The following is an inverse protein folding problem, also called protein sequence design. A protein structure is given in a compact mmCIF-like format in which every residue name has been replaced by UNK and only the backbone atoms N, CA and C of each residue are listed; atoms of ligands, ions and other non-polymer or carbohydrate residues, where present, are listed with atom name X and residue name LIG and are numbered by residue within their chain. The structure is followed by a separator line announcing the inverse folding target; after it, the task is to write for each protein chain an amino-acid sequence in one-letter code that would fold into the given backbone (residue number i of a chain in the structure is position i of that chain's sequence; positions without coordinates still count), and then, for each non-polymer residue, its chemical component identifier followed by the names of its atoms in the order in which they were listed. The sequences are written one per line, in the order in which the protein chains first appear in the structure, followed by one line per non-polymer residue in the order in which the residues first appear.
data_IF_705736405107
#
_entry.id   IF_705736405107
#
_cell.length_a   1.000
_cell.length_b   1.000
_cell.length_c   1.000
_cell.angle_alpha   90.00
_cell.angle_beta   90.00
_cell.angle_gamma   90.00
#
_symmetry.space_group_name_H-M   'P 1'
#
loop_
_entity.id
_entity.type
_entity.pdbx_description
1 polymer ?
#
# COMPACT_ATOMS: atom_id res chain seq x y z
N UNK A 1 -24.78 -9.04 29.78
CA UNK A 1 -24.50 -8.71 29.71
C UNK A 1 -23.96 -8.85 29.19
N UNK A 2 -23.62 -9.28 28.63
CA UNK A 2 -23.38 -9.02 28.09
C UNK A 2 -22.47 -9.69 28.20
N UNK A 3 -21.75 -9.82 27.34
CA UNK A 3 -21.15 -10.12 27.52
C UNK A 3 -20.21 -9.78 27.21
N UNK A 4 -19.72 -9.73 27.32
CA UNK A 4 -19.08 -9.15 27.18
C UNK A 4 -18.17 -9.99 26.91
N UNK A 5 -17.63 -10.28 26.55
CA UNK A 5 -16.85 -11.53 26.36
C UNK A 5 -16.04 -10.84 26.35
N UNK A 6 -15.58 -11.55 26.10
CA UNK A 6 -14.55 -11.67 26.41
C UNK A 6 -13.91 -12.02 25.18
N UNK A 7 -13.13 -10.85 24.93
CA UNK A 7 -12.76 -11.74 23.57
C UNK A 7 -11.12 -11.36 23.81
N UNK A 8 -10.60 -12.25 22.83
CA UNK A 8 -9.37 -12.16 23.01
C UNK A 8 -8.71 -10.92 22.95
N UNK A 9 -7.46 -10.74 23.18
CA UNK A 9 -6.77 -9.57 22.83
C UNK A 9 -6.50 -9.24 21.61
N UNK A 10 -6.85 -8.23 20.93
CA UNK A 10 -6.22 -8.04 19.54
C UNK A 10 -5.29 -7.95 19.68
N UNK A 11 -5.04 -8.79 18.06
CA UNK A 11 -3.54 -8.50 17.64
C UNK A 11 -3.47 -6.67 17.42
N UNK A 12 -2.38 -6.30 17.45
CA UNK A 12 -2.03 -4.91 17.15
C UNK A 12 -1.94 -5.16 15.91
N UNK A 13 -2.61 -4.09 15.43
CA UNK A 13 -3.02 -4.51 13.35
C UNK A 13 -1.93 -3.54 13.02
N UNK A 14 -1.46 -4.15 11.78
CA UNK A 14 -0.31 -3.14 11.18
C UNK A 14 -0.57 -2.93 9.81
N UNK A 15 -0.30 -1.87 9.58
CA UNK A 15 -1.22 -1.06 8.31
C UNK A 15 -0.08 -0.79 7.19
N UNK A 16 -0.21 -1.68 6.38
CA UNK A 16 1.09 -1.46 4.89
C UNK A 16 0.60 -0.96 3.77
N UNK A 17 2.10 0.24 3.45
CA UNK A 17 2.12 0.77 2.19
C UNK A 17 2.64 -0.17 1.41
N UNK A 18 2.04 -0.71 -0.01
CA UNK A 18 2.95 -1.08 -0.73
C UNK A 18 2.58 -1.49 -2.21
N UNK A 19 3.89 -1.63 -3.33
CA UNK A 19 3.38 -1.72 -4.33
C UNK A 19 3.27 -2.78 -5.37
N UNK A 20 2.40 -3.40 -6.22
CA UNK A 20 2.24 -4.48 -6.81
C UNK A 20 2.96 -4.11 -8.63
N UNK A 21 3.76 -4.91 -8.82
CA UNK A 21 4.01 -4.93 -10.06
C UNK A 21 3.46 -5.73 -11.02
N UNK A 22 3.65 -5.75 -11.88
CA UNK A 22 3.24 -6.31 -12.88
C UNK A 22 4.09 -6.31 -14.09
N UNK A 23 4.08 -7.76 -14.93
CA UNK A 23 5.34 -8.30 -15.77
C UNK A 23 5.72 -6.71 -17.05
N UNK A 24 4.93 -6.51 -16.88
CA UNK A 24 5.33 -5.13 -18.10
C UNK A 24 6.06 -4.08 -17.89
N UNK A 25 6.16 -3.93 -16.36
CA UNK A 25 6.59 -2.96 -15.52
C UNK A 25 6.03 -2.37 -15.47
N UNK A 26 4.62 -1.77 -15.51
CA UNK A 26 3.69 -1.35 -14.64
C UNK A 26 3.82 -1.72 -13.27
N UNK A 27 3.03 -0.72 -12.43
CA UNK A 27 3.01 -0.58 -11.13
C UNK A 27 1.88 -0.07 -10.49
N UNK A 28 1.36 -0.63 -8.90
CA UNK A 28 0.09 0.05 -8.56
C UNK A 28 0.60 0.15 -6.82
N UNK A 29 0.38 1.11 -6.45
CA UNK A 29 0.87 1.10 -4.85
C UNK A 29 -0.83 1.68 -4.20
N UNK A 30 -0.64 0.58 -3.24
CA UNK A 30 -1.90 0.42 -2.46
C UNK A 30 -1.30 0.45 -0.94
N UNK A 31 -2.63 0.34 0.09
CA UNK A 31 -2.84 -0.07 1.29
C UNK A 31 -3.43 -0.57 1.94
N UNK A 32 -3.08 -1.26 2.98
CA UNK A 32 -3.30 -2.78 3.58
C UNK A 32 -3.68 -2.40 5.22
N UNK A 33 -4.21 -3.13 5.91
CA UNK A 33 -4.84 -3.60 7.10
C UNK A 33 -5.24 -4.78 7.45
N UNK A 34 -4.97 -5.66 6.82
CA UNK A 34 -4.95 -6.89 6.46
C UNK A 34 -4.03 -7.80 7.71
N UNK A 35 -4.61 -8.91 8.56
CA UNK A 35 -3.76 -9.34 9.18
C UNK A 35 -2.68 -9.91 8.11
N UNK A 36 -1.36 -10.10 8.52
CA UNK A 36 -0.55 -10.75 7.49
C UNK A 36 -0.46 -11.87 6.58
N UNK A 37 -1.21 -12.83 6.83
CA UNK A 37 -1.82 -13.70 6.06
C UNK A 37 -2.68 -13.78 5.34
N UNK A 38 -3.28 -12.83 5.26
CA UNK A 38 -4.30 -12.43 4.21
C UNK A 38 -3.38 -11.49 3.22
N UNK A 39 -2.88 -10.25 3.90
CA UNK A 39 -1.91 -10.15 3.15
C UNK A 39 -0.93 -10.12 2.07
N UNK A 40 -0.45 -11.03 2.52
CA UNK A 40 0.55 -11.75 1.82
C UNK A 40 -0.09 -12.18 0.20
N UNK A 41 -1.23 -12.69 0.12
CA UNK A 41 -1.87 -13.12 -0.45
C UNK A 41 -2.85 -11.92 -1.51
N UNK A 42 -2.69 -10.67 -0.91
CA UNK A 42 -3.51 -9.59 -1.37
C UNK A 42 -2.68 -8.58 -2.61
N UNK A 43 -3.01 -8.18 -3.27
CA UNK A 43 -2.23 -7.41 -4.53
C UNK A 43 -2.61 -6.30 -4.65
N UNK A 44 -3.75 -6.26 -4.14
CA UNK A 44 -4.80 -4.59 -4.48
C UNK A 44 -6.01 -4.98 -4.82
N UNK A 45 -7.53 -3.62 -4.72
CA UNK A 45 -8.30 -3.99 -4.87
C UNK A 45 -8.67 -3.21 -6.28
N UNK A 46 -7.72 -2.57 -6.82
CA UNK A 46 -8.05 -2.15 -7.93
C UNK A 46 -8.35 -2.97 -9.48
N UNK A 47 -8.80 -2.64 -10.28
CA UNK A 47 -9.48 -3.50 -11.22
C UNK A 47 -8.35 -3.99 -12.04
N UNK A 48 -7.22 -3.55 -12.35
CA UNK A 48 -6.42 -3.93 -12.85
C UNK A 48 -5.70 -5.36 -12.08
N UNK A 49 -5.35 -5.10 -10.89
CA UNK A 49 -5.07 -6.52 -10.04
C UNK A 49 -5.94 -7.22 -10.43
N UNK A 50 -7.62 -7.06 -10.02
CA UNK A 50 -8.06 -8.30 -10.75
C UNK A 50 -8.83 -8.58 -11.28
N UNK A 51 -8.52 -8.07 -12.30
CA UNK A 51 -8.77 -8.61 -13.88
C UNK A 51 -7.32 -9.23 -14.68
N UNK A 52 -6.42 -8.62 -13.85
CA UNK A 52 -4.94 -9.42 -14.27
C UNK A 52 -4.72 -11.29 -14.07
N UNK A 53 -4.53 -11.85 -14.89
CA UNK A 53 -4.17 -13.30 -15.28
C UNK A 53 -3.05 -13.69 -14.86
N UNK A 54 -2.27 -14.05 -13.90
CA UNK A 54 -0.38 -14.27 -13.98
C UNK A 54 -0.16 -13.94 -13.09
N UNK A 55 1.29 -13.56 -12.68
CA UNK A 55 1.59 -13.55 -11.35
C UNK A 55 1.81 -12.08 -11.13
N UNK A 56 2.13 -11.85 -10.13
CA UNK A 56 2.16 -10.26 -9.85
C UNK A 56 3.45 -10.65 -8.35
N UNK A 57 4.20 -9.66 -8.79
CA UNK A 57 4.64 -9.15 -6.96
C UNK A 57 4.68 -7.92 -6.53
N UNK A 58 5.25 -8.05 -5.37
CA UNK A 58 4.55 -7.25 -4.54
C UNK A 58 5.90 -6.95 -3.57
N UNK A 59 6.20 -5.49 -3.26
CA UNK A 59 6.80 -5.06 -2.59
C UNK A 59 6.14 -4.12 -1.45
N UNK A 60 6.56 -4.58 0.25
CA UNK A 60 5.90 -4.03 1.13
C UNK A 60 6.86 -2.55 1.43
N UNK A 61 6.42 -1.27 1.05
CA UNK A 61 7.41 -0.52 1.09
C UNK A 61 7.46 0.10 2.38
N UNK A 62 6.38 0.14 3.61
CA UNK A 62 6.75 0.80 4.52
C UNK A 62 5.43 0.16 5.83
N UNK A 63 5.47 -0.18 7.27
CA UNK A 63 4.57 -0.65 7.87
C UNK A 63 4.41 0.34 9.41
N UNK A 64 3.10 0.95 9.32
CA UNK A 64 3.04 2.01 10.43
C UNK A 64 1.94 1.50 11.33
N UNK A 65 2.55 1.69 12.70
CA UNK A 65 1.04 1.05 13.65
C UNK A 65 -0.24 2.31 13.34
N UNK A 66 -0.24 3.38 13.14
CA UNK A 66 -1.40 4.01 12.81
C UNK A 66 -1.76 4.26 11.67
N UNK A 67 -3.32 3.70 11.08
CA UNK A 67 -3.86 4.28 9.31
C UNK A 67 -3.42 5.23 8.58
N UNK A 68 -3.41 6.24 9.71
CA UNK A 68 -3.25 7.72 8.89
C UNK A 68 -2.01 7.73 9.03
N UNK A 69 -0.61 7.41 9.34
CA UNK A 69 0.19 7.63 8.73
C UNK A 69 0.49 6.69 7.64
N UNK A 70 0.06 5.39 7.90
CA UNK A 70 0.12 4.60 6.21
C UNK A 70 -0.80 5.14 5.61
N UNK A 71 -1.76 5.68 5.09
CA UNK A 71 -2.88 6.62 4.41
C UNK A 71 -1.83 8.05 4.05
N UNK A 72 -1.25 8.27 4.61
CA UNK A 72 -0.43 9.78 4.66
C UNK A 72 1.07 8.95 3.16
N UNK A 73 1.03 8.03 3.36
CA UNK A 73 2.36 7.25 2.87
C UNK A 73 1.71 7.12 1.67
N UNK A 74 1.08 6.69 1.52
CA UNK A 74 0.34 6.19 0.21
C UNK A 74 -0.02 7.12 -0.74
N UNK A 75 -0.90 8.07 0.04
CA UNK A 75 -1.29 9.30 -0.73
C UNK A 75 0.34 9.91 -1.34
N UNK A 76 1.25 10.09 -0.38
CA UNK A 76 2.71 10.63 -0.99
C UNK A 76 3.27 10.13 -1.90
N UNK A 77 3.00 8.75 -2.03
CA UNK A 77 4.07 7.93 -3.21
C UNK A 77 3.24 8.37 -4.46
N UNK A 78 1.69 8.15 -4.01
CA UNK A 78 1.08 7.94 -5.48
C UNK A 78 1.40 9.35 -5.74
N UNK A 79 1.23 10.52 -5.13
CA UNK A 79 1.54 11.66 -5.41
C UNK A 79 3.01 12.44 -6.37
N UNK A 80 3.82 11.53 -5.90
CA UNK A 80 5.45 11.70 -6.37
C UNK A 80 5.27 11.18 -7.66
N UNK A 81 4.56 10.06 -7.79
CA UNK A 81 4.57 9.41 -8.98
C UNK A 81 3.82 9.47 -10.00
N UNK A 82 2.55 10.50 -10.11
CA UNK A 82 1.34 10.72 -10.72
C UNK A 82 1.43 11.04 -11.89
N UNK A 83 3.01 11.29 -12.66
CA UNK A 83 2.78 11.78 -13.99
C UNK A 83 3.87 10.47 -14.73
N UNK A 84 3.79 9.22 -13.51
CA UNK A 84 4.54 8.06 -14.33
C UNK A 84 3.68 7.32 -14.69
N UNK A 85 3.90 7.47 -16.65
CA UNK A 85 3.21 6.38 -17.05
C UNK A 85 2.96 5.07 -16.84
N UNK A 86 3.88 4.30 -15.94
CA UNK A 86 3.54 2.95 -15.46
C UNK A 86 2.83 3.14 -13.85
N UNK A 87 2.77 3.85 -13.57
CA UNK A 87 2.00 3.98 -12.05
C UNK A 87 0.65 3.83 -13.01
N UNK A 88 -0.46 3.06 -12.00
CA UNK A 88 -2.00 2.27 -12.62
C UNK A 88 -2.68 3.27 -11.53
N UNK A 89 -2.44 3.99 -10.55
CA UNK A 89 -3.03 4.69 -9.87
C UNK A 89 -3.73 6.17 -10.42
N UNK A 90 -4.59 5.72 -10.75
CA UNK A 90 -5.59 6.91 -11.34
C UNK A 90 -6.10 7.80 -10.29
N UNK A 91 -6.38 7.51 -9.46
CA UNK A 91 -7.04 8.23 -8.84
C UNK A 91 -6.63 8.59 -7.55
N UNK A 92 -6.34 9.68 -6.50
CA UNK A 92 -5.56 10.00 -5.11
C UNK A 92 -6.39 9.57 -4.24
N UNK A 93 -6.98 8.98 -3.36
CA UNK A 93 -7.49 8.92 -2.54
C UNK A 93 -7.21 9.17 -0.99
N UNK A 94 -7.52 10.35 -0.63
CA UNK A 94 -7.00 10.77 0.52
C UNK A 94 -8.61 10.75 1.67
N UNK A 95 -8.23 10.62 2.60
CA UNK A 95 -9.17 10.15 3.39
C UNK A 95 -8.44 10.07 4.46
N UNK A 96 -8.35 10.96 5.32
CA UNK A 96 -6.90 11.36 6.41
C UNK A 96 -8.07 11.76 8.01
N UNK A 97 -8.20 10.80 8.79
CA UNK A 97 -8.59 11.58 10.45
C UNK A 97 -8.32 12.62 10.35
N UNK A 98 -8.85 12.85 11.54
CA UNK A 98 -8.03 14.42 12.31
C UNK A 98 -7.11 14.07 13.24
N UNK A 99 -6.68 12.96 13.17
CA UNK A 99 -5.68 12.63 13.91
C UNK A 99 -4.71 13.17 13.60
N UNK A 100 -3.52 13.99 14.93
CA UNK A 100 -2.18 14.30 14.35
C UNK A 100 -1.65 13.49 13.33
N UNK A 101 -0.61 14.19 12.69
CA UNK A 101 0.30 13.48 12.19
C UNK A 101 1.56 14.21 12.74
N UNK A 102 2.08 14.55 13.60
CA UNK A 102 2.75 14.89 14.41
C UNK A 102 4.22 14.60 13.83
N UNK A 103 4.35 13.03 14.34
CA UNK A 103 5.40 12.57 14.16
C UNK A 103 5.43 11.49 12.87
N UNK A 104 4.58 11.91 12.03
CA UNK A 104 4.45 11.52 10.85
C UNK A 104 5.85 11.91 10.05
N UNK A 105 7.09 10.26 9.56
CA UNK A 105 7.92 11.03 8.59
C UNK A 105 7.72 10.39 7.69
N UNK A 106 7.82 11.10 6.13
CA UNK A 106 7.85 10.58 5.28
C UNK A 106 8.93 9.42 4.66
N UNK A 107 8.33 9.06 3.77
CA UNK A 107 9.54 7.90 3.45
C UNK A 107 9.87 7.39 1.89
N UNK A 108 11.31 7.99 1.73
CA UNK A 108 11.71 8.30 0.31
C UNK A 108 11.59 7.02 -0.23
N UNK A 109 11.32 6.80 -0.93
CA UNK A 109 10.77 5.54 -2.22
C UNK A 109 10.47 5.93 -3.56
N UNK A 110 11.32 4.84 -4.37
CA UNK A 110 11.05 5.19 -6.13
C UNK A 110 10.34 3.36 -6.36
N UNK A 111 9.97 3.51 -7.52
CA UNK A 111 9.75 1.85 -7.74
C UNK A 111 11.00 1.57 -7.66
N UNK A 112 11.07 0.10 -8.19
CA UNK A 112 12.06 -0.51 -8.66
C UNK A 112 11.65 -0.84 -10.03
N UNK A 113 12.38 -0.27 -10.49
CA UNK A 113 12.35 -0.56 -11.53
C UNK A 113 13.42 -1.67 -12.38
N UNK A 114 13.23 -2.45 -13.32
CA UNK A 114 14.64 -2.83 -13.62
C UNK A 114 15.34 -2.24 -14.60
N UNK A 115 15.11 -1.43 -14.49
CA UNK A 115 15.92 -0.90 -15.40
C UNK A 115 17.45 -0.71 -15.78
N UNK A 116 17.72 -1.64 -15.17
CA UNK A 116 19.01 -1.74 -15.31
C UNK A 116 19.14 -1.52 -16.49
N UNK A 117 18.11 -2.21 -17.49
CA UNK A 117 18.27 -2.90 -18.21
C UNK A 117 17.85 -1.35 -18.87
N UNK A 118 17.52 -0.39 -18.50
CA UNK A 118 16.69 0.24 -19.10
C UNK A 118 17.68 0.88 -19.24
N UNK A 119 18.24 1.14 -18.67
CA UNK A 119 18.91 2.62 -18.87
C UNK A 119 19.68 2.58 -18.84
N UNK A 120 20.31 1.99 -19.37
CA UNK A 120 21.22 1.83 -19.89
C UNK A 120 20.90 1.88 -21.12
#
# INVERSE_FOLDING_TARGET
MAKKKTRKPKEKQIHRVYCTYFPNGDYYIGYSGKPTRLYEKYYGSSKYVKEYEGDLDKETIAEFEKKSHAKMQEFLLQWQQRHDPKCLNSMLNIRLNKEPLADFVPLDWAPTVDNTNTRN
#
